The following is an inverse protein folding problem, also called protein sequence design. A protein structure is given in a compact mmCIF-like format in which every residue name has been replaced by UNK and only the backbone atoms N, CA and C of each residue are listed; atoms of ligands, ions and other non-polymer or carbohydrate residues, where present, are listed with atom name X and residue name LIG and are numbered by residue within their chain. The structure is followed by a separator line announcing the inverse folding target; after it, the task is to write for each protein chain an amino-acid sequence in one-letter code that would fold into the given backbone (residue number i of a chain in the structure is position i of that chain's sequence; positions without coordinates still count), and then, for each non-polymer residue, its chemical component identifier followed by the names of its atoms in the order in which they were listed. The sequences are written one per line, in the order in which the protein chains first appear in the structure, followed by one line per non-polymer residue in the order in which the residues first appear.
data_IF_609318535813
#
_entry.id   IF_609318535813
#
_cell.length_a   1.000
_cell.length_b   1.000
_cell.length_c   1.000
_cell.angle_alpha   90.00
_cell.angle_beta   90.00
_cell.angle_gamma   90.00
#
_symmetry.space_group_name_H-M   'P 1'
#
loop_
_entity.id
_entity.type
_entity.pdbx_description
1 polymer ?
#
# COMPACT_ATOMS: atom_id res chain seq x y z
N UNK A 1 -4.01 -22.51 42.08
CA UNK A 1 -4.18 -21.19 41.38
C UNK A 1 -2.99 -19.79 40.84
N UNK A 2 -2.15 -20.16 41.74
CA UNK A 2 -1.30 -18.90 41.15
C UNK A 2 -0.46 -19.22 39.51
N UNK A 3 -0.25 -21.07 39.70
CA UNK A 3 0.89 -21.19 38.66
C UNK A 3 -0.09 -21.88 37.29
N UNK A 4 -1.58 -21.53 37.79
CA UNK A 4 -2.32 -21.28 35.89
C UNK A 4 -2.72 -19.85 35.93
N UNK A 5 -2.86 -19.18 36.51
CA UNK A 5 -2.22 -17.33 36.37
C UNK A 5 -1.51 -17.24 35.32
N UNK A 6 0.07 -17.60 36.43
CA UNK A 6 1.06 -17.60 34.98
C UNK A 6 1.09 -18.27 33.80
N UNK A 7 0.90 -19.26 33.91
CA UNK A 7 0.28 -19.81 32.45
C UNK A 7 -0.80 -18.92 31.83
N UNK A 8 -1.47 -18.92 32.03
CA UNK A 8 -2.77 -17.57 30.86
C UNK A 8 -1.81 -16.53 30.76
N UNK A 9 -1.05 -15.78 32.15
CA UNK A 9 -0.50 -14.99 31.26
C UNK A 9 0.73 -14.70 30.44
N UNK A 10 1.60 -15.89 30.46
CA UNK A 10 2.22 -15.98 29.52
C UNK A 10 1.66 -16.39 28.23
N UNK A 11 0.58 -17.58 28.13
CA UNK A 11 0.28 -17.58 27.13
C UNK A 11 -0.84 -16.13 26.33
N UNK A 12 -1.31 -15.34 27.19
CA UNK A 12 -1.68 -13.85 26.46
C UNK A 12 -0.47 -13.17 25.88
N UNK A 13 0.04 -13.44 26.54
CA UNK A 13 1.73 -12.57 25.88
C UNK A 13 2.28 -13.07 24.63
N UNK A 14 2.46 -14.32 24.52
CA UNK A 14 2.69 -15.24 23.26
C UNK A 14 1.60 -14.83 22.37
N UNK A 15 0.14 -14.95 22.61
CA UNK A 15 -0.49 -14.54 21.61
C UNK A 15 -0.46 -12.98 21.27
N UNK A 16 -0.33 -12.37 21.94
CA UNK A 16 -0.42 -11.20 21.73
C UNK A 16 0.72 -10.55 20.13
N UNK A 17 1.64 -11.26 20.89
CA UNK A 17 3.02 -11.30 19.85
C UNK A 17 3.09 -11.40 18.74
N UNK A 18 2.42 -13.16 18.40
CA UNK A 18 2.17 -13.52 17.02
C UNK A 18 1.30 -12.77 16.49
N UNK A 19 0.14 -12.11 17.19
CA UNK A 19 -1.12 -11.43 16.07
C UNK A 19 -0.38 -9.85 15.91
N UNK A 20 0.81 -9.29 16.62
CA UNK A 20 1.58 -8.08 16.11
C UNK A 20 2.35 -8.45 15.01
N UNK A 21 2.83 -9.44 15.02
CA UNK A 21 3.77 -9.96 13.85
C UNK A 21 3.15 -10.45 12.63
N UNK A 22 1.99 -10.64 12.75
CA UNK A 22 0.44 -11.56 11.54
C UNK A 22 0.63 -9.80 11.05
N UNK A 23 0.28 -9.11 11.67
CA UNK A 23 -0.65 -7.29 11.59
C UNK A 23 0.97 -6.80 10.70
N UNK A 24 2.15 -6.87 11.48
CA UNK A 24 3.56 -6.09 10.54
C UNK A 24 3.88 -6.96 9.41
N UNK A 25 3.83 -8.23 9.43
CA UNK A 25 3.86 -8.88 7.96
C UNK A 25 2.60 -9.15 6.63
N UNK A 26 1.40 -8.73 7.42
CA UNK A 26 0.37 -8.62 6.31
C UNK A 26 0.64 -7.18 5.53
N UNK A 27 1.14 -6.07 6.22
CA UNK A 27 1.14 -4.46 6.04
C UNK A 27 2.41 -4.76 5.50
N UNK A 28 3.44 -5.25 5.46
CA UNK A 28 5.18 -5.46 4.80
C UNK A 28 4.52 -5.73 3.78
N UNK A 29 3.63 -6.71 3.25
CA UNK A 29 3.32 -7.72 1.77
C UNK A 29 2.52 -6.83 1.02
N UNK A 30 1.28 -6.05 1.63
CA UNK A 30 1.03 -5.18 0.93
C UNK A 30 1.45 -4.08 0.54
N UNK A 31 2.12 -3.29 0.69
CA UNK A 31 3.46 -2.24 0.93
C UNK A 31 4.38 -2.95 -0.03
N UNK A 32 5.06 -4.21 0.11
CA UNK A 32 5.90 -4.33 -1.39
C UNK A 32 4.87 -4.56 -2.83
N UNK A 33 3.33 -5.44 -2.63
CA UNK A 33 2.27 -5.49 -3.41
C UNK A 33 1.78 -4.15 -4.47
N UNK A 34 2.00 -2.59 -3.44
CA UNK A 34 1.58 -1.62 -3.97
C UNK A 34 2.86 -0.98 -4.52
N UNK A 35 3.83 -1.47 -4.38
CA UNK A 35 5.02 -0.88 -5.00
C UNK A 35 5.31 -1.26 -6.47
N UNK A 36 5.46 -2.66 -6.02
CA UNK A 36 5.80 -3.84 -7.22
C UNK A 36 4.40 -3.29 -8.54
N UNK A 37 3.19 -3.06 -7.93
CA UNK A 37 1.75 -2.85 -9.05
C UNK A 37 2.23 -1.57 -9.20
N UNK A 38 2.75 0.03 -8.45
CA UNK A 38 3.32 0.99 -9.34
C UNK A 38 4.17 1.06 -10.27
N UNK A 39 5.40 0.11 -9.53
CA UNK A 39 6.42 0.10 -10.80
C UNK A 39 5.98 -0.89 -11.86
N UNK A 40 5.25 -1.62 -12.39
CA UNK A 40 5.01 -2.45 -13.34
C UNK A 40 3.77 -1.63 -14.24
N UNK A 41 2.91 -0.76 -13.87
CA UNK A 41 2.20 0.15 -14.54
C UNK A 41 3.15 1.26 -14.96
N UNK A 42 3.66 2.00 -14.28
CA UNK A 42 4.87 2.78 -14.68
C UNK A 42 5.52 2.19 -16.25
N UNK A 43 6.42 0.88 -15.83
CA UNK A 43 7.07 -0.09 -16.81
C UNK A 43 5.77 -0.20 -18.25
N UNK A 44 4.52 -0.32 -18.06
CA UNK A 44 3.31 -0.84 -19.28
C UNK A 44 3.03 0.91 -19.86
N UNK A 45 2.61 1.38 -19.16
CA UNK A 45 2.35 3.19 -19.89
C UNK A 45 2.66 3.58 -21.13
N UNK A 46 4.24 3.29 -21.23
CA UNK A 46 4.72 4.10 -22.76
C UNK A 46 4.27 2.53 -23.96
N UNK A 47 3.92 1.66 -23.34
CA UNK A 47 3.93 0.94 -24.49
C UNK A 47 2.25 0.64 -24.73
N UNK A 48 1.24 0.64 -23.76
CA UNK A 48 -0.29 0.96 -23.83
C UNK A 48 -0.40 2.18 -24.65
N UNK A 49 0.25 3.40 -24.42
CA UNK A 49 -0.02 4.94 -25.14
C UNK A 49 0.13 4.65 -26.07
N UNK A 50 1.71 3.57 -26.69
CA UNK A 50 2.04 3.59 -27.96
C UNK A 50 1.12 2.73 -29.06
N UNK A 51 0.53 1.93 -28.21
CA UNK A 51 -0.42 1.47 -28.93
C UNK A 51 -1.96 1.75 -29.00
N UNK A 52 -2.15 2.58 -28.15
CA UNK A 52 -3.23 2.94 -28.19
C UNK A 52 -3.77 4.40 -29.39
N UNK A 53 -2.09 5.18 -29.39
CA UNK A 53 -1.83 5.87 -30.46
C UNK A 53 -2.00 5.52 -31.99
N UNK A 54 -1.26 4.29 -32.14
CA UNK A 54 -1.57 3.16 -33.55
C UNK A 54 -3.11 2.97 -33.94
N UNK A 55 -3.84 2.77 -32.92
CA UNK A 55 -5.00 2.21 -33.35
C UNK A 55 -6.17 3.32 -33.27
N UNK A 56 -5.92 4.87 -32.86
CA UNK A 56 -6.04 5.79 -32.88
C UNK A 56 -5.79 6.56 -34.33
N UNK A 57 -4.68 6.43 -34.66
CA UNK A 57 -4.01 6.43 -36.08
C UNK A 57 -4.70 5.46 -37.40
N UNK A 58 -4.39 4.28 -37.00
CA UNK A 58 -5.51 3.32 -38.11
C UNK A 58 -7.13 3.71 -38.22
N UNK A 59 -7.81 4.03 -36.77
CA UNK A 59 -9.33 4.66 -37.04
C UNK A 59 -9.39 5.89 -37.74
N UNK A 60 -8.23 6.49 -37.84
CA UNK A 60 -8.77 7.85 -38.33
C UNK A 60 -8.01 7.40 -39.98
N UNK A 61 -6.95 6.66 -40.56
CA UNK A 61 -6.89 6.05 -41.80
C UNK A 61 -7.86 5.41 -42.50
N UNK A 62 -8.19 4.61 -41.96
CA UNK A 62 -9.60 3.74 -42.73
C UNK A 62 -11.05 4.46 -42.63
N UNK A 63 -11.60 5.93 -41.76
CA UNK A 63 -12.46 6.23 -42.53
C UNK A 63 -13.29 5.86 -41.09
N UNK A 64 -12.99 5.33 -40.40
CA UNK A 64 -14.20 4.20 -39.59
C UNK A 64 -14.88 5.15 -38.71
N UNK A 65 -14.21 6.20 -38.63
CA UNK A 65 -15.48 7.35 -37.65
C UNK A 65 -16.97 6.96 -37.47
N UNK A 66 -17.54 6.59 -38.58
CA UNK A 66 -18.71 6.68 -38.95
C UNK A 66 -19.41 5.31 -38.16
N UNK A 67 -18.09 4.45 -38.38
CA UNK A 67 -18.91 2.92 -38.16
C UNK A 67 -18.36 2.18 -36.76
N UNK A 68 -18.07 3.02 -35.95
CA UNK A 68 -17.95 2.35 -34.78
C UNK A 68 -19.15 2.76 -34.37
N UNK A 69 -20.53 1.85 -34.40
CA UNK A 69 -21.74 1.62 -33.70
C UNK A 69 -21.52 1.74 -32.43
N UNK A 70 -21.46 2.26 -31.07
CA UNK A 70 -20.95 2.09 -29.82
C UNK A 70 -20.73 3.03 -28.57
N UNK A 71 -19.91 3.33 -29.16
CA UNK A 71 -18.94 4.59 -27.91
C UNK A 71 -19.14 6.19 -28.29
N UNK A 72 -19.57 7.36 -27.61
CA UNK A 72 -19.94 8.45 -27.88
C UNK A 72 -18.23 8.69 -27.69
N UNK A 73 -17.68 7.98 -26.21
CA UNK A 73 -16.24 8.14 -25.95
C UNK A 73 -15.57 8.11 -26.95
N UNK A 74 -14.98 6.73 -27.78
CA UNK A 74 -14.46 6.34 -29.00
C UNK A 74 -14.55 7.95 -30.19
N UNK A 75 -15.74 8.18 -30.72
CA UNK A 75 -15.91 9.33 -31.56
C UNK A 75 -14.64 10.28 -31.16
N UNK A 76 -15.24 10.57 -29.99
CA UNK A 76 -14.45 11.62 -29.25
C UNK A 76 -12.97 11.96 -29.72
N UNK A 77 -12.78 10.72 -29.14
CA UNK A 77 -11.27 10.16 -28.99
C UNK A 77 -10.87 10.37 -30.66
N UNK A 78 -11.49 9.90 -31.30
CA UNK A 78 -10.62 10.11 -32.64
C UNK A 78 -10.98 11.35 -33.62
N UNK A 79 -12.04 12.19 -33.23
CA UNK A 79 -11.38 13.67 -33.70
C UNK A 79 -10.98 14.25 -32.61
N UNK A 80 -10.41 13.89 -31.71
CA UNK A 80 -9.51 14.67 -30.91
C UNK A 80 -7.85 14.52 -30.97
N UNK A 81 -7.91 13.14 -31.29
CA UNK A 81 -6.75 12.98 -32.42
C UNK A 81 -6.57 13.60 -33.44
N UNK A 82 -7.69 13.49 -34.30
CA UNK A 82 -7.96 14.35 -35.78
C UNK A 82 -7.27 15.98 -35.23
N UNK A 83 -8.04 17.11 -34.47
CA UNK A 83 -7.38 17.66 -34.01
C UNK A 83 -5.88 17.82 -32.86
N UNK A 84 -5.24 16.59 -32.93
CA UNK A 84 -3.77 17.18 -32.92
C UNK A 84 -3.36 17.02 -31.09
N UNK A 85 -5.02 17.30 -30.20
CA UNK A 85 -4.96 17.60 -29.34
C UNK A 85 -4.75 16.22 -28.33
N UNK A 86 -4.79 15.10 -28.75
CA UNK A 86 -4.57 14.14 -28.22
C UNK A 86 -2.86 13.68 -28.75
N UNK A 87 -1.90 13.83 -28.13
CA UNK A 87 -0.51 13.61 -28.69
C UNK A 87 -0.33 12.08 -27.55
N UNK A 88 0.85 11.04 -27.63
CA UNK A 88 0.97 10.15 -27.31
C UNK A 88 1.93 10.78 -25.44
N UNK A 89 2.87 11.88 -26.16
CA UNK A 89 3.19 12.72 -24.23
C UNK A 89 1.87 13.03 -23.60
N UNK A 90 0.83 13.58 -24.10
CA UNK A 90 -0.09 13.74 -23.29
C UNK A 90 -1.23 12.68 -22.49
N UNK A 91 -0.71 11.62 -23.71
CA UNK A 91 -1.78 10.18 -23.14
C UNK A 91 -0.90 9.98 -21.59
N UNK A 92 0.77 9.60 -22.03
CA UNK A 92 1.52 8.82 -21.28
C UNK A 92 1.53 10.30 -20.28
N UNK A 93 1.45 11.19 -19.94
CA UNK A 93 1.50 11.95 -18.92
C UNK A 93 -0.51 12.03 -18.35
N UNK A 94 -0.83 11.99 -18.78
CA UNK A 94 -2.63 11.60 -18.04
C UNK A 94 -2.43 10.50 -17.67
N UNK A 95 -2.13 9.16 -17.86
CA UNK A 95 -1.81 7.73 -17.78
C UNK A 95 -1.23 7.80 -16.20
N UNK A 96 -0.05 8.56 -16.32
CA UNK A 96 0.80 8.50 -14.99
C UNK A 96 -0.14 9.38 -14.05
N UNK A 97 -0.38 10.65 -13.87
CA UNK A 97 -1.15 11.65 -13.47
C UNK A 97 -2.77 10.84 -12.39
N UNK A 98 -3.02 9.82 -13.44
CA UNK A 98 -4.02 9.11 -13.11
C UNK A 98 -3.54 7.96 -12.01
N UNK A 99 -2.63 7.60 -11.79
CA UNK A 99 -2.18 6.17 -11.72
C UNK A 99 -1.51 7.02 -9.98
N UNK A 100 -0.41 8.22 -10.37
CA UNK A 100 -0.65 8.80 -8.86
C UNK A 100 -1.45 9.26 -8.35
N UNK A 101 -2.46 9.74 -8.46
CA UNK A 101 -3.81 10.18 -8.06
C UNK A 101 -4.67 9.19 -7.37
N UNK A 102 -4.32 7.86 -8.05
CA UNK A 102 -4.87 6.58 -7.40
C UNK A 102 -3.66 6.02 -5.93
N UNK A 103 -2.85 6.14 -6.62
CA UNK A 103 -2.05 5.76 -5.08
C UNK A 103 -2.16 6.51 -4.26
N UNK A 104 -2.55 8.08 -4.30
CA UNK A 104 -2.36 8.84 -3.19
C UNK A 104 -3.72 8.95 -2.56
N UNK A 105 -5.15 8.61 -3.15
CA UNK A 105 -6.30 7.95 -2.77
C UNK A 105 -6.24 6.75 -1.70
N UNK A 106 -5.52 5.67 -2.63
CA UNK A 106 -5.31 4.48 -1.63
C UNK A 106 -4.37 4.98 -0.57
N UNK A 107 -3.23 5.77 -0.14
CA UNK A 107 -2.57 6.12 0.88
C UNK A 107 -3.66 7.06 1.79
N UNK A 108 -4.23 8.08 1.26
CA UNK A 108 -4.72 8.74 2.58
C UNK A 108 -6.36 7.85 2.93
N UNK A 109 -6.52 6.45 2.08
CA UNK A 109 -7.67 5.88 2.64
C UNK A 109 -6.96 4.85 3.78
N UNK A 110 -5.73 4.08 3.40
CA UNK A 110 -4.86 3.54 4.47
C UNK A 110 -4.57 4.57 5.31
N UNK A 111 -4.11 5.82 5.40
CA UNK A 111 -4.23 6.47 6.61
C UNK A 111 -5.25 6.85 7.49
N UNK A 112 -6.69 6.74 7.02
CA UNK A 112 -7.64 7.19 7.85
C UNK A 112 -8.35 6.18 8.61
N UNK A 113 -8.27 5.00 7.73
CA UNK A 113 -7.95 3.57 8.32
C UNK A 113 -6.90 3.32 9.46
N UNK A 114 -5.88 3.33 9.05
CA UNK A 114 -4.52 3.46 10.24
C UNK A 114 -4.76 4.62 11.14
N UNK A 115 -5.40 5.15 11.22
CA UNK A 115 -5.34 6.39 12.40
C UNK A 115 -5.38 5.79 14.00
N UNK A 116 -5.30 4.38 14.43
CA UNK A 116 -5.13 3.69 16.18
C UNK A 116 -3.94 3.76 16.34
N UNK A 117 -2.98 3.54 15.27
CA UNK A 117 -1.74 2.35 15.20
C UNK A 117 -0.35 3.17 14.83
N UNK A 118 0.00 4.70 14.94
CA UNK A 118 0.93 5.47 14.22
C UNK A 118 2.49 4.73 14.82
N UNK A 119 2.97 4.68 13.77
CA UNK A 119 4.60 4.09 14.29
C UNK A 119 5.01 4.84 15.38
N UNK A 120 5.00 4.22 16.25
CA UNK A 120 5.38 4.36 17.50
C UNK A 120 6.09 3.19 17.75
N UNK A 121 7.54 3.13 18.61
CA UNK A 121 8.03 1.57 19.10
C UNK A 121 6.85 1.52 20.37
N UNK A 122 6.22 0.57 20.07
CA UNK A 122 5.57 0.32 21.22
C UNK A 122 5.80 -0.40 21.98
N UNK A 123 6.49 0.13 23.25
CA UNK A 123 6.88 -0.53 24.44
C UNK A 123 5.54 -1.37 25.26
N UNK A 124 5.68 -2.90 24.54
CA UNK A 124 4.94 -4.32 25.58
C UNK A 124 5.60 -4.68 26.46
N UNK A 125 4.61 -3.68 27.87
CA UNK A 125 5.10 -4.24 28.94
C UNK A 125 4.38 -5.25 29.54
N UNK A 126 5.03 -6.26 30.02
CA UNK A 126 4.26 -7.40 30.48
C UNK A 126 3.43 -7.17 31.66
N UNK A 127 2.54 -6.71 32.21
CA UNK A 127 1.25 -6.47 32.97
C UNK A 127 2.26 -6.51 34.47
N UNK A 128 2.78 -6.12 35.49
CA UNK A 128 2.92 -6.73 36.28
C UNK A 128 2.30 -6.62 37.45
N UNK A 129 2.16 -7.73 38.23
CA UNK A 129 1.01 -7.93 39.11
C UNK A 129 1.37 -7.70 40.72
N UNK A 130 2.06 -6.85 40.52
CA UNK A 130 2.23 -5.58 42.04
C UNK A 130 3.38 -5.17 41.70
N UNK A 131 3.87 -3.48 42.39
CA UNK A 131 4.65 -3.03 42.65
C UNK A 131 5.37 -1.85 41.62
N UNK A 132 5.76 -1.12 41.49
CA UNK A 132 6.86 -0.31 40.90
C UNK A 132 7.77 -0.43 41.19
N UNK A 133 8.66 -1.55 40.33
CA UNK A 133 10.33 -1.55 40.49
C UNK A 133 10.84 -1.46 39.09
N UNK A 134 12.13 -1.22 39.70
CA UNK A 134 13.31 -0.61 38.95
C UNK A 134 13.51 -1.50 37.82
N UNK A 135 13.72 -0.87 36.43
CA UNK A 135 13.94 -1.77 34.80
C UNK A 135 15.59 -1.34 35.29
N UNK A 136 16.17 -2.80 34.68
CA UNK A 136 17.41 -2.89 34.47
C UNK A 136 18.03 -2.30 33.28
N UNK A 137 19.22 -1.95 32.80
CA UNK A 137 19.67 -1.45 31.73
C UNK A 137 19.16 -2.36 30.26
N UNK A 138 18.64 -1.79 29.40
CA UNK A 138 18.35 -2.27 28.17
C UNK A 138 19.28 -3.50 27.23
N UNK A 139 18.74 -4.57 27.55
CA UNK A 139 19.48 -5.68 26.37
C UNK A 139 19.38 -5.72 25.00
N UNK A 140 19.98 -5.65 24.00
CA UNK A 140 19.41 -5.29 23.14
C UNK A 140 20.08 -6.92 22.16
N UNK A 141 18.99 -7.40 21.51
CA UNK A 141 19.02 -8.37 20.88
C UNK A 141 18.47 -8.52 19.12
N UNK A 142 18.86 -8.96 18.27
CA UNK A 142 19.05 -8.85 17.37
C UNK A 142 17.26 -8.77 16.44
N UNK A 143 16.23 -9.04 17.44
CA UNK A 143 15.02 -9.12 17.48
C UNK A 143 14.18 -8.00 18.38
N UNK A 144 15.13 -7.06 19.38
CA UNK A 144 14.27 -6.27 20.07
C UNK A 144 15.26 -6.01 21.09
N UNK A 145 14.52 -5.27 22.20
CA UNK A 145 15.49 -4.40 23.31
C UNK A 145 14.52 -4.92 24.59
N UNK A 146 15.23 -5.59 25.45
CA UNK A 146 14.24 -5.97 26.46
C UNK A 146 15.07 -5.37 27.83
N UNK A 147 13.94 -5.02 28.53
CA UNK A 147 14.41 -4.46 29.88
C UNK A 147 13.82 -5.72 31.12
N UNK A 148 14.82 -5.90 31.47
CA UNK A 148 14.71 -6.78 32.79
C UNK A 148 13.97 -6.29 34.06
N UNK A 149 13.27 -6.75 35.20
CA UNK A 149 13.47 -6.28 36.81
C UNK A 149 14.47 -6.53 37.54
N UNK A 150 14.84 -5.07 37.98
CA UNK A 150 16.15 -4.96 38.92
C UNK A 150 15.11 -6.23 40.57
N UNK A 151 15.99 -6.99 40.71
CA UNK A 151 15.37 -7.81 42.17
C UNK A 151 15.73 -6.37 43.30
N UNK A 152 14.89 -6.27 44.26
CA UNK A 152 15.81 -5.52 44.85
C UNK A 152 15.84 -6.47 46.29
#
# INVERSE_FOLDING_TARGET
DAHDDLKRSVRGAIMACCNQLKTRLARQETLKLQRERRKNLQKYIPFVTRSLSGILESMVADGCAEEVKGDAGVQLAVRGFQDKSITDTALQHKLRSFVEEADMEQAMAAAQMGEKEAVAREDVCLRVLGGSRRLSRPMHSTVGVWKLFEDA
#
